data_IF_370418359577
#
_entry.id   IF_370418359577
#
_cell.length_a   1.000
_cell.length_b   1.000
_cell.length_c   1.000
_cell.angle_alpha   90.00
_cell.angle_beta   90.00
_cell.angle_gamma   90.00
#
_symmetry.space_group_name_H-M   'P 1'
#
loop_
_entity.id
_entity.type
_entity.pdbx_description
1 polymer ?
#
# COMPACT_ATOMS: atom_id res chain seq x y z
N UNK A 1 30.92 1.90 20.92
CA UNK A 1 29.75 1.47 21.18
C UNK A 1 28.51 1.71 20.03
N UNK A 2 27.70 0.58 19.84
CA UNK A 2 25.99 1.36 19.17
C UNK A 2 25.83 1.79 20.43
N UNK A 3 26.11 3.46 20.15
CA UNK A 3 25.48 4.24 21.61
C UNK A 3 23.92 4.64 21.08
N UNK A 4 23.07 3.84 22.00
CA UNK A 4 21.70 3.76 22.45
C UNK A 4 21.35 5.36 22.33
N UNK A 5 21.94 6.23 21.29
CA UNK A 5 21.41 7.55 21.33
C UNK A 5 20.36 7.48 20.46
N UNK A 6 19.25 8.24 20.98
CA UNK A 6 18.28 8.46 20.32
C UNK A 6 18.11 8.60 18.80
N UNK A 7 17.50 8.27 17.88
CA UNK A 7 17.64 8.56 16.39
C UNK A 7 17.84 10.06 16.18
N UNK A 8 19.15 10.42 15.79
CA UNK A 8 19.72 11.48 15.64
C UNK A 8 18.83 12.75 14.95
N UNK A 9 17.52 12.32 14.15
CA UNK A 9 16.93 12.56 13.42
C UNK A 9 15.52 13.60 14.07
N UNK A 10 15.29 12.82 15.50
CA UNK A 10 14.95 13.69 16.43
C UNK A 10 14.54 15.22 17.11
N UNK A 11 15.93 15.18 17.01
CA UNK A 11 16.36 15.83 18.54
C UNK A 11 17.80 16.55 18.19
N UNK A 12 18.81 15.95 17.16
CA UNK A 12 19.40 16.90 16.45
C UNK A 12 19.90 18.05 15.38
N UNK A 13 18.56 17.42 14.95
CA UNK A 13 18.45 18.82 13.76
C UNK A 13 17.49 20.13 13.96
N UNK A 14 16.77 20.05 14.80
CA UNK A 14 15.69 21.32 15.30
C UNK A 14 14.54 21.08 14.22
N UNK A 15 13.32 22.19 13.90
CA UNK A 15 12.54 22.82 13.09
C UNK A 15 12.27 21.93 11.80
N UNK A 16 13.52 22.35 11.27
CA UNK A 16 13.78 22.55 10.09
C UNK A 16 13.90 20.66 9.08
N UNK A 17 14.81 20.26 10.19
CA UNK A 17 14.26 18.70 9.82
C UNK A 17 12.93 17.94 9.86
N UNK A 18 12.57 18.53 10.95
CA UNK A 18 11.03 17.53 11.26
C UNK A 18 10.16 18.48 9.60
N UNK A 19 10.44 19.05 9.38
CA UNK A 19 9.86 19.76 8.52
C UNK A 19 10.10 19.30 6.73
N UNK A 20 11.49 18.76 6.60
CA UNK A 20 12.06 17.70 6.14
C UNK A 20 11.87 16.42 5.98
N UNK A 21 11.52 15.96 7.38
CA UNK A 21 10.88 14.52 7.12
C UNK A 21 8.90 14.55 7.28
N UNK A 22 8.57 15.80 7.22
CA UNK A 22 6.92 15.56 7.29
C UNK A 22 7.31 15.95 5.64
N UNK A 23 7.95 16.60 4.82
CA UNK A 23 7.62 16.66 3.22
C UNK A 23 7.80 15.11 2.59
N UNK A 24 9.04 14.69 3.11
CA UNK A 24 9.19 13.47 2.91
C UNK A 24 7.86 12.05 2.89
N UNK A 25 7.41 12.06 3.97
CA UNK A 25 6.26 11.28 4.47
C UNK A 25 5.48 11.69 3.39
N UNK A 26 4.89 13.02 3.50
CA UNK A 26 3.89 13.90 2.58
C UNK A 26 4.00 13.18 0.85
N UNK A 27 5.16 13.25 0.47
CA UNK A 27 5.67 12.90 -0.82
C UNK A 27 5.44 11.48 -1.23
N UNK A 28 6.01 10.61 -0.34
CA UNK A 28 5.79 8.73 -0.54
C UNK A 28 4.49 8.46 -0.49
N UNK A 29 3.28 9.76 0.83
CA UNK A 29 1.51 8.82 0.31
C UNK A 29 1.26 9.35 -0.64
N UNK A 30 1.65 10.68 -1.23
CA UNK A 30 0.92 11.24 -2.14
C UNK A 30 1.28 10.17 -3.72
N UNK A 31 3.18 9.69 -4.00
CA UNK A 31 3.23 8.95 -5.03
C UNK A 31 2.47 7.70 -4.85
N UNK A 32 2.61 6.63 -3.56
CA UNK A 32 1.86 5.36 -3.20
C UNK A 32 0.43 5.87 -3.78
N UNK A 33 -0.37 6.63 -3.10
CA UNK A 33 -1.88 6.61 -3.45
C UNK A 33 -1.94 6.80 -4.87
N UNK A 34 -1.28 7.57 -5.45
CA UNK A 34 -1.83 7.91 -6.94
C UNK A 34 -0.80 7.02 -7.34
N UNK A 35 -0.12 6.32 -7.72
CA UNK A 35 0.66 5.22 -8.59
C UNK A 35 -0.22 4.27 -8.33
N UNK A 36 -0.72 3.93 -7.22
CA UNK A 36 -0.99 2.45 -6.63
C UNK A 36 -3.18 2.77 -7.48
N UNK A 37 -3.62 3.88 -7.65
CA UNK A 37 -4.89 4.36 -8.63
C UNK A 37 -4.34 4.25 -9.74
N UNK A 38 -3.21 4.68 -10.70
CA UNK A 38 -2.70 4.59 -11.87
C UNK A 38 -3.21 3.11 -12.43
N UNK A 39 -2.05 2.50 -11.49
CA UNK A 39 -2.33 0.78 -11.72
C UNK A 39 -3.20 0.07 -11.68
N UNK A 40 -4.13 0.19 -10.63
CA UNK A 40 -5.62 0.18 -10.28
C UNK A 40 -6.40 -0.09 -11.47
N UNK A 41 -6.06 1.52 -12.08
CA UNK A 41 -7.29 1.72 -12.70
C UNK A 41 -6.65 0.99 -14.14
N UNK A 42 -5.49 1.01 -14.81
CA UNK A 42 -5.54 0.02 -15.97
C UNK A 42 -5.68 -1.54 -15.97
N UNK A 43 -5.02 -1.66 -14.55
CA UNK A 43 -5.37 -3.08 -14.64
C UNK A 43 -6.87 -3.75 -14.18
N UNK A 44 -8.07 -2.47 -14.07
CA UNK A 44 -9.61 -2.37 -14.08
C UNK A 44 -10.14 -2.43 -15.76
N UNK A 45 -8.95 -1.83 -17.19
CA UNK A 45 -9.58 -1.76 -17.98
C UNK A 45 -9.20 -2.66 -19.05
N UNK A 46 -8.03 -3.33 -18.58
CA UNK A 46 -7.57 -4.86 -19.01
C UNK A 46 -8.03 -6.47 -18.70
N UNK A 47 -8.17 -6.48 -17.53
CA UNK A 47 -8.38 -7.80 -17.08
C UNK A 47 -9.68 -7.42 -16.10
N UNK A 48 -9.93 -6.71 -15.51
CA UNK A 48 -11.18 -6.26 -14.20
C UNK A 48 -10.38 -6.78 -13.00
N UNK A 49 -10.73 -5.89 -11.99
CA UNK A 49 -9.98 -6.12 -10.69
C UNK A 49 -11.01 -7.50 -9.53
N UNK A 50 -12.27 -6.94 -9.96
CA UNK A 50 -13.32 -7.87 -9.17
C UNK A 50 -14.09 -9.01 -9.99
N UNK A 51 -14.02 -9.94 -9.39
CA UNK A 51 -14.79 -11.09 -9.51
C UNK A 51 -16.31 -10.34 -9.85
N UNK A 52 -17.06 -11.30 -10.57
CA UNK A 52 -18.29 -11.54 -11.12
C UNK A 52 -18.98 -11.87 -9.56
N UNK A 53 -20.36 -11.36 -9.39
CA UNK A 53 -21.13 -11.28 -7.80
C UNK A 53 -21.58 -12.44 -7.80
N UNK A 54 -21.99 -13.50 -8.90
CA UNK A 54 -21.74 -14.66 -8.63
C UNK A 54 -21.08 -15.90 -8.28
N UNK A 55 -19.82 -15.55 -8.70
CA UNK A 55 -18.73 -15.61 -8.59
C UNK A 55 -18.36 -15.93 -6.82
N UNK A 56 -18.27 -14.84 -6.19
CA UNK A 56 -18.07 -14.17 -5.12
C UNK A 56 -19.43 -14.51 -4.26
N UNK A 57 -20.59 -15.28 -4.68
CA UNK A 57 -21.53 -15.95 -3.59
C UNK A 57 -21.00 -17.34 -3.71
N UNK A 58 -20.92 -18.03 -5.07
CA UNK A 58 -19.84 -19.47 -4.56
C UNK A 58 -19.27 -19.92 -4.21
N UNK A 59 -18.49 -18.89 -3.54
CA UNK A 59 -17.08 -18.97 -2.70
C UNK A 59 -15.83 -19.17 -3.52
N UNK A 60 -14.90 -17.96 -3.30
CA UNK A 60 -13.75 -17.78 -4.05
C UNK A 60 -12.83 -18.98 -4.42
N UNK A 61 -12.76 -19.58 -3.22
CA UNK A 61 -12.07 -21.01 -3.30
C UNK A 61 -12.41 -21.69 -4.24
N UNK A 62 -13.78 -22.04 -4.10
CA UNK A 62 -14.68 -22.87 -5.15
C UNK A 62 -14.21 -22.71 -6.95
N UNK A 63 -14.37 -21.28 -6.90
CA UNK A 63 -14.22 -20.44 -8.44
C UNK A 63 -12.94 -20.46 -8.83
N UNK A 64 -11.76 -20.18 -8.40
CA UNK A 64 -10.89 -19.51 -8.59
C UNK A 64 -9.79 -20.32 -8.54
N UNK A 65 -9.62 -21.44 -7.40
CA UNK A 65 -8.62 -22.92 -6.65
C UNK A 65 -9.69 -23.71 -6.56
N UNK A 66 -10.98 -24.38 -7.32
CA UNK A 66 -11.00 -25.80 -7.76
C UNK A 66 -11.19 -26.30 -6.24
N UNK A 67 -10.81 -25.86 -4.85
CA UNK A 67 -11.56 -26.54 -4.01
C UNK A 67 -13.00 -26.70 -2.61
N UNK A 68 -12.89 -27.86 -3.34
CA UNK A 68 -14.25 -28.29 -2.80
C UNK A 68 -14.11 -28.70 -1.40
N UNK A 69 -14.47 -28.59 -0.32
CA UNK A 69 -14.01 -28.78 1.01
C UNK A 69 -15.32 -29.70 0.86
N UNK A 70 -14.59 -30.97 0.76
CA UNK A 70 -15.50 -32.47 1.36
C UNK A 70 -15.36 -32.78 2.47
#
# INVERSE_FOLDING_TARGET
SVTAAAPDGAYVGGMPLFLNQVYAVAATLIYSGIATLVILFVVKILVGLRVNEEEEREGLDVVLHGERLG
#
